data_IF_163816191256
#
_entry.id   IF_163816191256
#
_cell.length_a   1.000
_cell.length_b   1.000
_cell.length_c   1.000
_cell.angle_alpha   90.00
_cell.angle_beta   90.00
_cell.angle_gamma   90.00
#
_symmetry.space_group_name_H-M   'P 1'
#
loop_
_entity.id
_entity.type
_entity.pdbx_description
1 polymer ?
#
# COMPACT_ATOMS: atom_id res chain seq x y z
N UNK A 1 2.99 8.95 -11.43
CA UNK A 1 3.70 8.23 -12.43
C UNK A 1 4.83 8.51 -12.73
N UNK A 2 5.77 8.20 -11.72
CA UNK A 2 6.80 8.75 -12.49
C UNK A 2 7.72 8.47 -13.52
N UNK A 3 8.15 9.25 -14.52
CA UNK A 3 9.20 9.11 -16.14
C UNK A 3 9.79 7.83 -15.59
N UNK A 4 9.60 6.79 -16.55
CA UNK A 4 10.47 5.74 -16.57
C UNK A 4 11.81 5.40 -17.39
N UNK A 5 13.15 5.47 -16.92
CA UNK A 5 14.09 5.65 -17.82
C UNK A 5 14.04 4.24 -18.32
N UNK A 6 13.63 4.06 -20.31
CA UNK A 6 14.03 3.25 -20.64
C UNK A 6 15.46 2.40 -21.51
N UNK A 7 15.94 1.76 -20.22
CA UNK A 7 17.18 1.33 -20.45
C UNK A 7 17.68 0.91 -22.05
N UNK A 8 18.42 0.89 -22.58
CA UNK A 8 18.46 -0.11 -24.21
C UNK A 8 18.76 -1.41 -23.66
N UNK A 9 18.03 -2.39 -24.32
CA UNK A 9 17.95 -3.64 -24.39
C UNK A 9 19.77 -4.36 -24.10
N UNK A 10 20.05 -5.33 -23.01
CA UNK A 10 21.17 -5.83 -23.22
C UNK A 10 21.01 -7.53 -23.18
N UNK A 11 20.78 -8.09 -24.27
CA UNK A 11 20.68 -9.36 -24.54
C UNK A 11 21.47 -10.19 -23.21
N UNK A 12 21.09 -10.59 -22.57
CA UNK A 12 21.76 -11.97 -21.60
C UNK A 12 22.88 -12.75 -22.07
N UNK A 13 23.93 -12.65 -21.05
CA UNK A 13 24.85 -13.61 -21.95
C UNK A 13 23.96 -15.25 -21.46
N UNK A 14 24.43 -16.40 -21.53
CA UNK A 14 24.67 -17.46 -21.51
C UNK A 14 23.85 -17.40 -20.12
N UNK A 15 22.48 -18.19 -19.83
CA UNK A 15 21.63 -18.15 -18.77
C UNK A 15 22.38 -19.74 -18.11
N UNK A 16 22.09 -19.73 -16.73
CA UNK A 16 22.40 -20.88 -16.21
C UNK A 16 22.05 -21.95 -16.45
N UNK A 17 21.91 -23.27 -16.30
CA UNK A 17 21.28 -24.29 -16.60
C UNK A 17 19.90 -24.33 -15.54
N UNK A 18 18.45 -24.88 -16.28
CA UNK A 18 17.62 -24.18 -15.20
C UNK A 18 16.85 -25.59 -14.54
N UNK A 19 18.20 -26.32 -13.93
CA UNK A 19 18.07 -27.55 -12.89
C UNK A 19 16.90 -27.70 -12.56
N UNK A 20 15.84 -26.83 -11.93
CA UNK A 20 14.37 -27.03 -11.29
C UNK A 20 13.32 -27.21 -12.38
N UNK A 21 13.54 -26.80 -13.65
CA UNK A 21 12.25 -26.71 -14.44
C UNK A 21 11.89 -27.85 -14.35
N UNK A 22 10.32 -28.03 -14.85
CA UNK A 22 9.70 -28.93 -15.21
C UNK A 22 9.83 -29.55 -16.53
N UNK A 23 10.74 -30.10 -16.70
CA UNK A 23 11.04 -30.11 -18.46
C UNK A 23 10.91 -31.77 -18.86
N UNK A 24 10.02 -32.38 -17.67
CA UNK A 24 9.66 -33.86 -18.52
C UNK A 24 10.87 -34.64 -17.81
N UNK A 25 10.49 -36.34 -18.29
CA UNK A 25 11.67 -37.07 -17.93
C UNK A 25 12.63 -37.15 -19.28
N UNK A 26 13.78 -36.93 -18.60
CA UNK A 26 14.99 -37.04 -19.63
C UNK A 26 15.78 -36.05 -20.01
N UNK A 27 15.24 -34.41 -19.89
CA UNK A 27 16.20 -33.26 -19.73
C UNK A 27 16.97 -32.95 -19.03
N UNK A 28 16.48 -33.65 -17.35
CA UNK A 28 17.82 -33.34 -16.55
C UNK A 28 17.94 -34.53 -15.86
N UNK A 29 19.29 -35.27 -16.57
CA UNK A 29 19.91 -36.34 -16.27
C UNK A 29 18.47 -37.45 -16.47
N UNK A 30 17.32 -37.93 -16.15
CA UNK A 30 16.34 -38.37 -16.26
C UNK A 30 15.59 -38.34 -15.19
N UNK A 31 16.16 -37.52 -14.27
CA UNK A 31 15.37 -37.11 -13.08
C UNK A 31 13.70 -35.99 -13.56
N UNK A 32 12.70 -36.52 -12.69
CA UNK A 32 11.51 -36.02 -12.84
C UNK A 32 11.88 -34.52 -11.65
N UNK A 33 11.69 -33.64 -11.91
CA UNK A 33 11.29 -32.57 -11.13
C UNK A 33 9.62 -32.35 -10.57
N UNK A 34 9.60 -32.13 -9.00
CA UNK A 34 8.29 -31.90 -8.98
C UNK A 34 8.44 -30.64 -8.10
N UNK A 35 7.33 -29.63 -8.41
CA UNK A 35 7.23 -28.38 -7.55
C UNK A 35 5.72 -28.66 -7.52
N UNK A 36 5.48 -28.63 -6.14
CA UNK A 36 4.53 -28.51 -5.30
C UNK A 36 4.41 -27.75 -3.96
N UNK A 37 2.95 -27.00 -4.10
CA UNK A 37 2.50 -26.10 -3.15
C UNK A 37 1.70 -27.09 -1.93
N UNK A 38 1.92 -27.88 -2.09
CA UNK A 38 1.33 -28.81 -1.30
C UNK A 38 2.15 -30.17 -0.77
N UNK A 39 1.55 -30.18 0.88
CA UNK A 39 2.58 -31.01 1.09
C UNK A 39 1.61 -31.73 2.14
N UNK A 40 0.96 -33.24 1.98
CA UNK A 40 0.09 -34.21 2.58
C UNK A 40 0.40 -34.24 4.60
N UNK A 41 1.73 -34.64 4.27
CA UNK A 41 2.15 -34.57 5.46
C UNK A 41 2.40 -32.92 6.47
N UNK A 42 1.28 -32.99 7.62
CA UNK A 42 1.09 -31.84 8.33
C UNK A 42 2.42 -30.85 9.25
N UNK A 43 3.18 -32.04 9.89
CA UNK A 43 4.74 -31.19 9.79
C UNK A 43 5.45 -30.90 8.88
N UNK A 44 5.92 -31.30 7.80
CA UNK A 44 6.56 -31.17 6.85
C UNK A 44 5.60 -29.75 5.80
N UNK A 45 4.68 -29.66 6.20
CA UNK A 45 3.68 -28.40 5.72
C UNK A 45 4.13 -27.29 6.40
N UNK A 46 3.77 -27.11 7.74
CA UNK A 46 4.36 -26.22 8.86
C UNK A 46 6.13 -25.88 8.81
N UNK A 47 6.90 -26.95 8.94
CA UNK A 47 7.83 -26.25 8.46
C UNK A 47 8.34 -25.63 7.36
N UNK A 48 7.58 -25.89 6.36
CA UNK A 48 7.50 -25.12 5.18
C UNK A 48 7.11 -23.25 5.39
N UNK A 49 5.80 -23.82 6.28
CA UNK A 49 5.24 -22.66 6.50
C UNK A 49 5.84 -21.57 7.18
N UNK A 50 6.99 -22.07 8.54
CA UNK A 50 7.36 -21.17 9.18
C UNK A 50 8.45 -20.45 8.54
N UNK A 51 9.01 -21.47 7.44
CA UNK A 51 10.40 -20.91 6.82
C UNK A 51 9.65 -19.54 6.35
N UNK A 52 8.24 -19.68 5.39
CA UNK A 52 7.85 -18.83 4.61
C UNK A 52 7.48 -17.44 5.60
N UNK A 53 6.89 -17.75 6.47
CA UNK A 53 6.89 -16.57 7.70
C UNK A 53 7.42 -15.74 7.76
N UNK A 54 9.00 -16.97 7.79
CA UNK A 54 9.98 -15.79 8.28
C UNK A 54 10.82 -15.16 7.26
N UNK A 55 10.48 -15.35 5.46
CA UNK A 55 11.12 -14.65 4.93
C UNK A 55 9.71 -13.33 5.11
N UNK A 56 8.23 -13.44 4.86
CA UNK A 56 7.75 -12.87 5.16
C UNK A 56 8.21 -11.61 6.13
N UNK A 57 8.22 -11.95 7.38
CA UNK A 57 8.81 -10.50 8.20
C UNK A 57 10.03 -9.89 7.92
N UNK A 58 11.31 -11.09 7.51
CA UNK A 58 12.26 -10.10 6.47
C UNK A 58 11.82 -9.03 5.46
N UNK A 59 11.00 -9.31 4.75
CA UNK A 59 10.11 -8.71 3.97
C UNK A 59 9.54 -7.37 4.61
N UNK A 60 8.29 -7.78 5.74
CA UNK A 60 8.15 -6.37 6.16
C UNK A 60 9.25 -5.65 7.55
N UNK A 61 9.90 -6.54 7.24
CA UNK A 61 11.36 -5.25 8.08
C UNK A 61 11.80 -4.29 7.22
N UNK A 62 12.15 -4.71 5.84
CA UNK A 62 12.84 -3.85 4.68
C UNK A 62 12.23 -3.42 3.67
N UNK A 63 10.98 -3.82 3.72
CA UNK A 63 10.10 -3.25 2.16
C UNK A 63 9.32 -2.15 2.79
N UNK A 64 8.95 -2.04 3.80
CA UNK A 64 8.00 -1.12 3.90
C UNK A 64 8.30 0.41 3.16
N UNK A 65 7.48 0.75 2.29
CA UNK A 65 7.61 2.29 2.02
C UNK A 65 6.67 3.27 1.71
N UNK A 66 6.65 4.18 2.29
CA UNK A 66 5.67 5.46 2.02
C UNK A 66 6.08 6.36 2.01
N UNK A 67 5.73 7.63 1.36
CA UNK A 67 5.89 8.98 1.64
C UNK A 67 4.60 10.24 2.41
N UNK A 68 5.45 11.29 2.98
CA UNK A 68 4.33 11.51 3.62
C UNK A 68 4.48 13.09 2.74
N UNK A 69 3.31 14.15 3.40
CA UNK A 69 2.98 15.69 2.86
C UNK A 69 2.44 16.45 3.77
N UNK A 70 2.76 17.35 4.12
CA UNK A 70 2.18 17.97 5.04
C UNK A 70 1.57 17.92 5.74
N UNK A 71 1.96 16.81 6.88
CA UNK A 71 1.56 16.28 8.32
C UNK A 71 1.74 17.41 9.33
N UNK A 72 2.52 18.24 9.32
CA UNK A 72 2.77 19.31 10.25
C UNK A 72 1.74 19.90 10.79
N UNK A 73 0.81 19.73 11.77
CA UNK A 73 0.04 20.29 12.41
C UNK A 73 -1.40 19.90 11.82
N UNK A 74 -1.33 19.02 11.03
CA UNK A 74 -2.61 18.60 9.97
C UNK A 74 -3.71 18.09 10.92
N UNK A 75 -4.69 18.75 10.68
CA UNK A 75 -5.97 18.40 11.17
C UNK A 75 -6.76 16.95 10.86
N UNK A 76 -6.76 16.94 9.49
CA UNK A 76 -7.16 15.40 8.52
C UNK A 76 -5.86 15.23 8.01
N UNK A 77 -6.01 13.58 8.06
CA UNK A 77 -4.57 13.22 7.37
C UNK A 77 -5.44 11.96 6.48
N UNK A 78 -5.09 12.30 4.95
CA UNK A 78 -5.78 11.43 3.90
C UNK A 78 -4.54 10.62 3.84
N UNK A 79 -5.03 9.33 3.57
CA UNK A 79 -3.99 7.86 2.90
C UNK A 79 -4.74 7.59 1.63
N UNK A 80 -3.84 7.54 0.69
CA UNK A 80 -3.84 7.49 -0.39
C UNK A 80 -2.86 6.55 -1.74
N UNK A 81 -3.05 5.94 -2.74
CA UNK A 81 -2.01 5.42 -2.90
C UNK A 81 -2.35 5.35 -4.73
N UNK A 82 -0.83 5.06 -5.45
CA UNK A 82 -0.67 5.15 -6.99
C UNK A 82 -1.19 6.83 -7.51
N UNK A 83 -2.20 6.74 -8.37
CA UNK A 83 -2.34 8.10 -8.60
C UNK A 83 -3.47 9.09 -8.35
N UNK A 84 -4.04 8.33 -7.48
CA UNK A 84 -5.16 8.97 -6.14
C UNK A 84 -4.31 9.83 -5.24
N UNK A 85 -3.25 9.90 -4.86
CA UNK A 85 -2.18 10.07 -4.20
C UNK A 85 -1.81 11.73 -4.40
N UNK A 86 -1.76 11.40 -5.81
CA UNK A 86 -1.41 13.22 -6.60
C UNK A 86 -2.75 14.05 -6.47
N UNK A 87 -3.79 13.44 -6.61
CA UNK A 87 -5.00 14.23 -6.96
C UNK A 87 -5.26 14.82 -5.40
N UNK A 88 -5.00 14.22 -3.91
CA UNK A 88 -5.19 14.11 -2.78
C UNK A 88 -4.31 15.77 -2.33
N UNK A 89 -3.23 15.16 -3.37
CA UNK A 89 -1.55 16.68 -2.90
C UNK A 89 -2.69 18.15 -3.45
N UNK A 90 -3.51 18.04 -4.86
CA UNK A 90 -4.15 18.91 -4.77
C UNK A 90 -5.29 19.29 -4.52
N UNK A 91 -5.81 18.43 -3.52
CA UNK A 91 -6.86 18.83 -3.23
C UNK A 91 -6.63 19.13 -1.55
N UNK A 92 -5.53 18.61 -1.06
CA UNK A 92 -4.76 19.51 0.55
C UNK A 92 -4.73 20.99 -0.04
N UNK A 93 -3.75 21.16 -1.67
CA UNK A 93 -3.85 22.96 -1.32
C UNK A 93 -5.25 23.42 -1.47
N UNK A 94 -6.19 22.85 -2.14
CA UNK A 94 -7.68 23.95 -2.38
C UNK A 94 -7.66 24.13 -0.52
N UNK A 95 -7.97 23.02 0.12
CA UNK A 95 -8.09 23.30 1.08
C UNK A 95 -7.30 24.07 2.31
N UNK A 96 -5.95 24.32 2.29
CA UNK A 96 -5.36 24.85 2.60
C UNK A 96 -5.82 26.46 2.46
N UNK A 97 -6.15 27.01 1.07
CA UNK A 97 -6.41 28.58 0.47
C UNK A 97 -7.77 28.55 1.22
N UNK A 98 -8.39 27.29 2.43
CA UNK A 98 -9.49 27.92 3.00
C UNK A 98 -9.40 27.77 4.77
N UNK A 99 -7.96 27.93 4.79
CA UNK A 99 -7.57 27.59 6.40
C UNK A 99 -7.54 26.04 7.15
N UNK A 100 -7.68 25.12 6.20
CA UNK A 100 -8.13 23.79 6.88
C UNK A 100 -6.55 22.78 6.64
N UNK A 101 -5.91 22.24 7.66
CA UNK A 101 -4.79 21.65 7.68
C UNK A 101 -4.83 20.46 7.82
N UNK A 102 -4.74 19.92 6.24
CA UNK A 102 -4.39 18.53 5.92
C UNK A 102 -3.06 17.84 5.54
N UNK A 103 -3.05 16.58 5.98
CA UNK A 103 -1.82 15.86 5.40
C UNK A 103 -1.71 14.44 4.48
N UNK A 104 -0.84 14.07 4.11
CA UNK A 104 -1.16 12.80 3.53
C UNK A 104 -0.29 12.02 3.71
N UNK A 105 -0.76 10.84 4.44
CA UNK A 105 0.19 9.51 4.09
C UNK A 105 -0.19 8.82 2.67
N UNK A 106 1.14 8.75 2.29
CA UNK A 106 1.07 7.82 0.73
C UNK A 106 1.52 6.73 0.91
N UNK A 107 1.31 5.64 1.04
CA UNK A 107 1.66 3.98 0.83
C UNK A 107 2.47 3.72 -0.95
N UNK A 108 3.39 3.59 -0.74
CA UNK A 108 4.32 3.11 -1.81
C UNK A 108 4.39 1.93 -2.43
N UNK A 109 4.57 0.77 -1.54
CA UNK A 109 3.81 -0.45 -1.09
C UNK A 109 2.46 -0.55 -0.15
N UNK A 110 1.60 -0.87 -1.05
CA UNK A 110 0.47 -1.58 0.09
C UNK A 110 0.46 -3.15 0.98
N UNK A 111 1.50 -3.45 0.38
CA UNK A 111 1.99 -4.74 1.12
C UNK A 111 3.46 -5.25 1.04
N UNK A 112 4.65 -4.54 2.42
CA UNK A 112 4.19 -4.39 3.66
C UNK A 112 3.46 -3.21 3.93
N UNK A 113 2.42 -3.25 4.90
CA UNK A 113 1.72 -1.85 4.80
C UNK A 113 2.37 -1.00 5.83
N UNK A 114 2.41 0.67 6.00
CA UNK A 114 3.23 1.18 6.57
C UNK A 114 2.67 1.65 8.58
N UNK A 115 2.43 0.39 8.82
CA UNK A 115 1.48 1.00 10.02
C UNK A 115 1.81 1.94 11.29
N UNK A 116 2.92 1.57 11.44
CA UNK A 116 3.95 2.74 12.23
C UNK A 116 3.96 4.11 12.20
N UNK A 117 3.81 4.63 10.57
CA UNK A 117 3.50 5.58 10.81
C UNK A 117 1.97 6.40 11.07
N UNK A 118 1.07 5.46 10.40
CA UNK A 118 -0.46 5.56 10.86
C UNK A 118 -0.32 6.08 12.37
N UNK A 119 0.24 4.50 13.20
CA UNK A 119 -0.22 4.96 14.49
C UNK A 119 0.69 6.12 15.14
N UNK A 120 1.57 6.68 14.59
CA UNK A 120 2.49 7.93 15.53
C UNK A 120 1.91 9.19 14.65
N UNK A 121 1.25 9.38 13.31
CA UNK A 121 0.33 10.34 13.16
C UNK A 121 -0.84 10.25 13.82
N UNK A 122 -1.69 9.17 14.79
CA UNK A 122 -2.75 9.09 14.68
C UNK A 122 -2.51 9.53 16.78
N UNK A 123 -1.60 9.14 16.98
CA UNK A 123 -1.29 9.71 18.40
C UNK A 123 -1.18 11.24 18.53
N UNK A 124 -0.86 12.24 17.48
CA UNK A 124 -0.82 13.72 17.32
C UNK A 124 -2.25 14.42 17.74
N UNK A 125 -2.39 15.46 18.88
CA UNK A 125 -3.77 15.69 19.61
C UNK A 125 -4.19 16.97 18.20
N UNK A 126 -3.54 17.12 17.24
CA UNK A 126 -3.99 18.31 16.27
C UNK A 126 -4.77 17.58 15.46
N UNK A 127 -4.39 16.21 14.91
CA UNK A 127 -5.41 15.15 13.95
C UNK A 127 -6.27 14.78 14.58
N UNK A 128 -7.51 15.22 14.06
CA UNK A 128 -8.89 15.09 14.22
C UNK A 128 -9.63 13.69 13.73
N UNK A 129 -8.92 13.39 12.38
CA UNK A 129 -9.79 12.12 11.14
C UNK A 129 -8.55 11.80 10.48
N UNK A 130 -8.72 10.20 9.72
CA UNK A 130 -8.32 9.54 8.83
C UNK A 130 -8.69 9.41 7.97
N UNK A 131 -8.90 10.14 6.51
CA UNK A 131 -9.76 9.70 5.08
C UNK A 131 -9.17 8.92 4.18
N UNK A 132 -9.48 7.51 4.32
CA UNK A 132 -8.78 7.08 3.11
C UNK A 132 -9.59 7.19 1.74
N UNK A 133 -8.93 7.38 0.80
CA UNK A 133 -9.30 7.99 -0.48
C UNK A 133 -8.32 7.14 -1.43
N UNK A 134 -9.58 6.24 -2.48
CA UNK A 134 -9.26 5.02 -2.84
C UNK A 134 -9.76 5.49 -4.81
N UNK A 135 -9.49 4.80 -5.81
CA UNK A 135 -10.00 4.09 -6.66
C UNK A 135 -10.20 2.62 -6.75
N UNK A 136 -11.06 2.52 -5.72
CA UNK A 136 -11.58 0.83 -5.11
C UNK A 136 -12.90 0.64 -4.37
N UNK A 137 -12.69 -0.68 -3.88
CA UNK A 137 -14.30 -0.50 -3.00
C UNK A 137 -13.49 -0.38 -1.25
N UNK A 138 -12.49 0.47 -0.96
CA UNK A 138 -12.00 0.07 0.34
C UNK A 138 -10.86 -0.59 0.86
N UNK A 139 -10.34 -1.34 -0.19
CA UNK A 139 -8.95 -2.46 0.50
C UNK A 139 -8.00 -1.73 1.01
N UNK A 140 -8.00 -0.52 1.35
CA UNK A 140 -6.88 0.16 2.23
C UNK A 140 -6.93 0.66 3.25
N UNK A 141 -8.27 1.26 3.41
CA UNK A 141 -8.68 1.65 3.96
C UNK A 141 -9.38 0.50 5.72
N UNK A 142 -9.08 -0.18 5.10
CA UNK A 142 -9.26 -1.69 6.14
C UNK A 142 -7.67 -1.59 7.16
N UNK A 143 -7.07 -1.49 5.93
CA UNK A 143 -5.66 -1.68 6.94
C UNK A 143 -4.98 0.06 7.83
N UNK A 144 -5.71 1.30 7.32
CA UNK A 144 -5.45 2.38 7.75
C UNK A 144 -6.38 2.14 8.75
N UNK A 145 -7.56 1.63 9.28
CA UNK A 145 -8.20 1.20 10.10
C UNK A 145 -7.51 0.27 11.88
N UNK A 146 -7.47 -0.81 11.02
CA UNK A 146 -6.12 -1.28 11.81
C UNK A 146 -5.08 -0.99 12.15
N UNK A 147 -3.95 0.28 11.47
CA UNK A 147 -3.30 1.08 11.98
C UNK A 147 -3.52 2.26 13.56
N UNK A 148 -4.46 2.77 12.70
CA UNK A 148 -5.23 3.68 13.51
C UNK A 148 -5.52 3.43 14.88
N UNK A 149 -6.31 2.07 14.69
CA UNK A 149 -6.81 1.11 16.12
C UNK A 149 -7.70 2.24 16.64
N UNK A 150 -8.28 2.85 16.39
CA UNK A 150 -9.64 3.45 17.01
C UNK A 150 -8.94 4.36 17.54
N UNK A 151 -7.76 5.05 17.95
CA UNK A 151 -7.44 6.17 18.00
C UNK A 151 -7.79 7.45 17.48
N UNK A 152 -8.19 7.20 16.57
CA UNK A 152 -9.32 8.55 15.51
C UNK A 152 -10.11 7.86 14.67
N UNK A 153 -11.11 8.63 14.31
CA UNK A 153 -12.17 8.00 13.42
C UNK A 153 -11.49 8.06 11.75
N UNK A 154 -11.89 6.95 11.45
CA UNK A 154 -11.61 7.09 9.82
C UNK A 154 -12.47 6.83 8.91
N UNK A 155 -12.48 7.37 7.90
CA UNK A 155 -13.77 7.71 6.55
C UNK A 155 -12.99 7.15 5.43
N UNK A 156 -14.00 7.07 4.33
CA UNK A 156 -13.50 6.90 3.41
C UNK A 156 -14.56 7.72 2.32
N UNK A 157 -13.67 7.64 1.42
CA UNK A 157 -14.38 8.58 0.12
C UNK A 157 -13.52 7.41 -0.89
N UNK A 158 -14.41 6.45 -1.77
CA UNK A 158 -14.01 5.66 -2.57
C UNK A 158 -14.73 6.16 -4.06
N UNK A 159 -14.22 5.63 -5.39
CA UNK A 159 -14.39 6.19 -6.49
C UNK A 159 -14.39 4.40 -7.05
N UNK A 160 -15.49 3.79 -7.52
CA UNK A 160 -14.87 2.63 -8.56
C UNK A 160 -15.48 2.63 -9.92
N UNK A 161 -14.56 1.80 -11.08
CA UNK A 161 -14.51 1.55 -12.11
C UNK A 161 -14.01 2.69 -13.34
N UNK A 162 -13.20 2.30 -12.81
CA UNK A 162 -11.92 3.80 -13.50
C UNK A 162 -12.45 5.09 -13.29
N UNK A 163 -13.69 5.77 -12.53
CA UNK A 163 -13.65 7.22 -12.12
C UNK A 163 -12.74 7.86 -11.21
N UNK A 164 -12.24 8.63 -11.61
CA UNK A 164 -11.03 9.39 -11.16
C UNK A 164 -11.98 10.55 -10.36
N UNK A 165 -11.84 10.53 -8.88
CA UNK A 165 -11.90 11.35 -8.05
C UNK A 165 -11.43 13.14 -8.24
N UNK A 166 -12.01 13.87 -8.34
CA UNK A 166 -11.37 15.06 -8.99
C UNK A 166 -10.91 15.52 -7.65
N UNK A 167 -9.83 16.48 -7.73
CA UNK A 167 -9.36 17.07 -6.48
C UNK A 167 -10.39 17.86 -5.43
N UNK A 168 -11.37 19.03 -6.02
CA UNK A 168 -12.65 19.49 -5.66
C UNK A 168 -13.37 18.87 -5.11
N UNK A 169 -13.94 17.30 -5.69
CA UNK A 169 -14.69 16.71 -4.91
C UNK A 169 -13.74 15.72 -2.99
N UNK A 170 -13.11 15.52 -3.28
CA UNK A 170 -12.02 15.25 -2.19
C UNK A 170 -12.34 16.35 -1.02
N UNK A 171 -12.12 17.82 -1.35
CA UNK A 171 -11.88 18.81 -0.39
C UNK A 171 -13.51 19.37 -0.44
N UNK A 172 -14.37 18.73 -0.96
CA UNK A 172 -15.96 19.32 -0.44
C UNK A 172 -16.59 18.30 0.49
N UNK A 173 -15.85 17.12 0.31
CA UNK A 173 -15.86 15.74 1.22
C UNK A 173 -15.19 16.10 2.56
N UNK A 174 -14.52 17.12 2.67
CA UNK A 174 -13.62 17.31 3.89
C UNK A 174 -14.59 18.43 4.57
N UNK A 175 -14.52 19.76 3.35
CA UNK A 175 -15.05 20.65 4.03
C UNK A 175 -16.92 20.37 4.82
N UNK A 176 -17.85 19.40 4.37
CA UNK A 176 -19.16 19.29 4.37
C UNK A 176 -18.80 18.52 6.04
N UNK A 177 -18.20 17.95 5.81
CA UNK A 177 -17.59 17.46 7.68
C UNK A 177 -17.23 18.27 8.67
N UNK A 178 -16.50 19.30 8.22
CA UNK A 178 -16.33 20.85 9.26
C UNK A 178 -17.75 21.34 9.34
N UNK A 179 -18.75 21.42 8.51
CA UNK A 179 -19.73 21.97 9.18
C UNK A 179 -20.72 21.34 9.95
N UNK A 180 -20.60 20.31 9.92
CA UNK A 180 -21.66 19.39 10.63
C UNK A 180 -20.55 19.34 12.30
N UNK A 181 -19.23 19.84 12.34
CA UNK A 181 -18.84 19.52 13.99
C UNK A 181 -18.29 21.09 14.54
#
# INVERSE_FOLDING_TARGET
MEPAEIKPYKPAKELPPKTWATCGKGKNGGKRNVISSLFVDPPVLEALNLRLQDIYREIEKNEVRYETYNLEGAEYVFAAFGTVARIVKAAIKILGEKGIKCGLIRPITVWPFPYDIFKTVAAQSSVKEFIGVEMNAGQMVEDVRVAVNGAKPVDFFGKMGSVIPTPQEIADFVLAKKERG
#
